data_IF_869100336243
#
_entry.id   IF_869100336243
#
_cell.length_a   1.000
_cell.length_b   1.000
_cell.length_c   1.000
_cell.angle_alpha   90.00
_cell.angle_beta   90.00
_cell.angle_gamma   90.00
#
_symmetry.space_group_name_H-M   'P 1'
#
loop_
_entity.id
_entity.type
_entity.pdbx_description
1 polymer ?
#
# COMPACT_ATOMS: atom_id res chain seq x y z
N UNK A 1 -25.71 17.62 -11.20
CA UNK A 1 -25.99 16.26 -11.45
C UNK A 1 -24.73 15.79 -11.31
N UNK A 2 -24.50 14.15 -10.45
CA UNK A 2 -23.57 13.11 -9.79
C UNK A 2 -22.84 13.19 -11.65
N UNK A 3 -21.46 13.02 -11.92
CA UNK A 3 -21.13 12.82 -12.62
C UNK A 3 -21.43 11.14 -13.01
N UNK A 4 -21.82 10.58 -14.07
CA UNK A 4 -21.91 9.08 -13.90
C UNK A 4 -21.22 8.39 -13.55
N UNK A 5 -20.78 7.29 -12.74
CA UNK A 5 -20.19 6.72 -11.91
C UNK A 5 -19.03 5.72 -13.10
N UNK A 6 -17.81 6.21 -12.68
CA UNK A 6 -16.78 5.44 -13.36
C UNK A 6 -16.22 4.39 -13.35
N UNK A 7 -16.34 3.69 -14.44
CA UNK A 7 -15.86 1.97 -14.89
C UNK A 7 -14.40 1.77 -15.33
N UNK A 8 -13.91 0.84 -14.71
CA UNK A 8 -12.56 0.54 -15.50
C UNK A 8 -13.09 0.28 -17.28
N UNK A 9 -11.99 0.29 -17.49
CA UNK A 9 -11.81 0.00 -19.16
C UNK A 9 -11.25 -1.21 -19.21
N UNK A 10 -10.56 -1.93 -18.61
CA UNK A 10 -9.46 -3.30 -18.31
C UNK A 10 -10.05 -3.98 -17.38
N UNK A 11 -9.81 -5.23 -17.85
CA UNK A 11 -9.51 -5.97 -16.60
C UNK A 11 -8.09 -6.05 -15.73
N UNK A 12 -7.04 -5.57 -17.05
CA UNK A 12 -5.71 -5.95 -16.12
C UNK A 12 -5.62 -4.45 -15.41
N UNK A 13 -6.45 -3.39 -15.99
CA UNK A 13 -6.37 -1.75 -15.19
C UNK A 13 -7.13 -1.94 -13.85
N UNK A 14 -8.19 -3.10 -13.69
CA UNK A 14 -8.59 -3.22 -12.08
C UNK A 14 -7.89 -3.83 -11.66
N UNK A 15 -7.80 -4.97 -12.14
CA UNK A 15 -6.39 -5.92 -11.15
C UNK A 15 -5.24 -4.65 -10.83
N UNK A 16 -4.53 -3.93 -11.82
CA UNK A 16 -3.40 -3.15 -11.49
C UNK A 16 -4.12 -2.34 -10.37
N UNK A 17 -4.79 -1.42 -10.60
CA UNK A 17 -5.46 -0.84 -9.66
C UNK A 17 -5.73 -1.84 -8.18
N UNK A 18 -6.30 -2.60 -8.14
CA UNK A 18 -6.46 -3.36 -6.95
C UNK A 18 -5.31 -3.90 -6.25
N UNK A 19 -4.16 -4.10 -6.80
CA UNK A 19 -3.05 -4.49 -6.52
C UNK A 19 -2.16 -3.01 -6.07
N UNK A 20 -2.32 -2.13 -6.97
CA UNK A 20 -1.54 -0.71 -6.00
C UNK A 20 -2.22 -0.61 -4.72
N UNK A 21 -3.37 -0.99 -4.57
CA UNK A 21 -4.20 -0.08 -3.52
C UNK A 21 -3.85 -1.34 -2.36
N UNK A 22 -2.88 -2.42 -2.39
CA UNK A 22 -2.66 -3.30 -1.55
C UNK A 22 -1.04 -3.59 -1.31
N UNK A 23 -0.06 -3.41 -2.48
CA UNK A 23 1.69 -3.02 -2.34
C UNK A 23 1.43 -1.42 -2.31
N UNK A 24 2.16 -1.18 -1.16
CA UNK A 24 2.70 0.02 -0.52
C UNK A 24 3.97 0.08 0.34
N UNK A 25 4.09 1.14 1.15
CA UNK A 25 5.19 1.00 2.36
C UNK A 25 5.19 0.17 3.10
N UNK A 26 4.16 -0.44 3.85
CA UNK A 26 3.94 -1.90 4.28
C UNK A 26 4.84 -3.03 3.63
N UNK A 27 4.93 -3.24 2.78
CA UNK A 27 5.15 -4.54 1.82
C UNK A 27 6.82 -3.79 2.23
N UNK A 28 7.36 -2.62 1.66
CA UNK A 28 8.68 -2.20 1.43
C UNK A 28 9.34 -2.72 2.80
N UNK A 29 9.00 -2.08 3.95
CA UNK A 29 9.23 -1.54 5.44
C UNK A 29 9.30 -2.47 6.75
N UNK A 30 7.38 -2.40 6.82
CA UNK A 30 7.33 -3.31 7.54
C UNK A 30 7.45 -4.65 7.36
N UNK A 31 7.07 -5.89 6.26
CA UNK A 31 7.48 -6.87 5.46
C UNK A 31 8.15 -7.46 6.18
N UNK A 32 9.64 -6.68 5.63
CA UNK A 32 11.16 -7.31 5.95
C UNK A 32 11.77 -6.70 7.01
N UNK A 33 11.28 -6.10 7.89
CA UNK A 33 11.55 -5.97 9.93
C UNK A 33 11.04 -7.37 10.24
N UNK A 34 10.04 -7.46 10.19
CA UNK A 34 9.02 -8.53 10.61
C UNK A 34 9.45 -10.04 10.12
N UNK A 35 9.65 -9.82 9.01
CA UNK A 35 10.44 -11.17 8.60
C UNK A 35 11.82 -11.64 9.32
N UNK A 36 12.70 -10.30 9.18
CA UNK A 36 14.00 -10.38 9.83
C UNK A 36 14.00 -10.83 11.10
N UNK A 37 13.14 -10.18 12.10
CA UNK A 37 12.72 -10.32 13.46
C UNK A 37 12.31 -11.47 13.98
N UNK A 38 11.54 -11.99 13.21
CA UNK A 38 10.56 -13.22 13.55
C UNK A 38 11.27 -14.73 13.10
N UNK A 39 12.18 -14.48 12.73
CA UNK A 39 12.67 -16.00 12.38
C UNK A 39 12.67 -16.14 10.53
N UNK A 40 12.86 -15.44 10.45
CA UNK A 40 12.55 -15.18 8.25
C UNK A 40 11.91 -16.26 7.46
N UNK A 41 12.16 -17.40 7.15
CA UNK A 41 11.22 -18.17 6.84
C UNK A 41 10.27 -19.04 7.66
N UNK A 42 10.42 -18.68 9.01
CA UNK A 42 9.29 -19.31 9.65
C UNK A 42 8.59 -18.49 9.68
N UNK A 43 8.59 -17.17 10.04
CA UNK A 43 7.72 -15.66 9.77
C UNK A 43 6.74 -16.06 8.57
N UNK A 44 7.45 -16.05 7.27
CA UNK A 44 7.28 -16.20 6.04
C UNK A 44 6.00 -17.83 5.76
N UNK A 45 6.21 -18.59 6.11
CA UNK A 45 5.44 -19.51 5.86
C UNK A 45 4.18 -19.01 6.84
N UNK A 46 4.06 -18.80 7.83
CA UNK A 46 2.86 -18.82 8.99
C UNK A 46 2.13 -17.37 7.93
N UNK A 47 2.78 -16.44 8.08
CA UNK A 47 2.04 -15.06 7.02
C UNK A 47 1.42 -15.38 5.71
N UNK A 48 2.13 -16.90 4.93
CA UNK A 48 1.62 -17.28 3.67
C UNK A 48 0.22 -18.21 3.94
N UNK A 49 0.25 -18.84 5.28
CA UNK A 49 -1.11 -19.72 5.41
C UNK A 49 -1.97 -18.79 6.21
N UNK A 50 -1.68 -17.87 6.57
CA UNK A 50 -2.51 -16.63 7.13
C UNK A 50 -3.14 -15.50 6.02
N UNK A 51 -2.30 -15.26 5.14
CA UNK A 51 -2.79 -14.58 3.66
C UNK A 51 -3.60 -15.48 3.29
N UNK A 52 -3.68 -16.70 2.88
CA UNK A 52 -4.50 -17.34 1.88
C UNK A 52 -5.81 -17.80 2.71
N UNK A 53 -5.39 -17.87 4.01
CA UNK A 53 -6.48 -18.74 5.27
C UNK A 53 -7.77 -17.26 5.28
N UNK A 54 -7.16 -16.39 5.71
CA UNK A 54 -7.94 -15.24 6.20
C UNK A 54 -8.21 -13.78 5.19
N UNK A 55 -6.73 -13.81 4.81
CA UNK A 55 -7.02 -12.29 3.93
C UNK A 55 -7.83 -12.71 2.13
N UNK A 56 -7.39 -13.63 1.96
CA UNK A 56 -7.70 -14.29 0.34
C UNK A 56 -9.75 -14.36 0.40
N UNK A 57 -10.32 -15.29 1.52
CA UNK A 57 -11.44 -15.27 1.58
C UNK A 57 -12.12 -13.58 2.07
N UNK A 58 -11.47 -12.41 2.87
CA UNK A 58 -11.89 -11.31 3.27
C UNK A 58 -12.02 -10.25 1.72
N UNK A 59 -10.96 -10.20 1.16
CA UNK A 59 -10.63 -9.88 -0.26
C UNK A 59 -11.65 -10.63 -1.03
N UNK A 60 -12.44 -11.66 -1.15
CA UNK A 60 -13.00 -12.42 -1.96
C UNK A 60 -14.59 -11.76 -1.69
N UNK A 61 -15.05 -11.57 -0.76
CA UNK A 61 -15.87 -10.90 0.28
C UNK A 61 -16.19 -9.57 -0.09
N UNK A 62 -15.13 -8.85 0.02
CA UNK A 62 -15.40 -7.32 -0.06
C UNK A 62 -15.67 -7.10 -1.77
N UNK A 63 -14.98 -7.73 -2.69
CA UNK A 63 -14.86 -7.55 -3.86
C UNK A 63 -16.12 -8.42 -4.27
N UNK A 64 -16.83 -8.98 -4.11
CA UNK A 64 -18.06 -9.80 -4.29
C UNK A 64 -19.45 -8.44 -4.07
N UNK A 65 -19.26 -8.36 -2.54
CA UNK A 65 -20.00 -7.04 -2.40
C UNK A 65 -20.12 -6.17 -2.70
N UNK A 66 -18.92 -5.40 -3.10
CA UNK A 66 -18.98 -4.23 -4.21
C UNK A 66 -19.25 -4.61 -5.25
N UNK A 67 -19.02 -5.50 -6.03
CA UNK A 67 -19.36 -5.82 -7.76
C UNK A 67 -20.88 -6.42 -7.72
N UNK A 68 -21.74 -6.53 -6.57
CA UNK A 68 -22.99 -6.78 -6.73
C UNK A 68 -24.09 -5.20 -6.48
N UNK A 69 -23.11 -4.90 -5.25
CA UNK A 69 -23.86 -3.65 -5.04
C UNK A 69 -24.28 -2.39 -5.62
N UNK A 70 -22.73 -2.16 -6.62
CA UNK A 70 -22.10 -1.11 -7.04
C UNK A 70 -22.83 0.41 -6.62
N UNK A 71 -22.26 0.17 -4.89
CA UNK A 71 -22.14 1.58 -3.78
C UNK A 71 -21.05 1.68 -3.73
N UNK A 72 -20.84 2.67 -2.85
CA UNK A 72 -19.73 3.11 -1.66
C UNK A 72 -19.63 2.18 -0.93
N UNK A 73 -19.11 1.35 0.20
CA UNK A 73 -18.42 1.12 1.17
C UNK A 73 -19.98 0.93 1.82
N UNK A 74 -20.29 1.64 2.78
CA UNK A 74 -21.26 2.16 3.40
C UNK A 74 -22.92 1.62 3.02
N UNK A 75 -23.24 1.77 1.34
CA UNK A 75 -24.16 1.46 1.25
C UNK A 75 -24.20 0.18 0.61
N UNK A 76 -22.86 -0.41 0.37
CA UNK A 76 -22.91 -1.60 -0.04
C UNK A 76 -23.19 -2.73 1.00
N UNK A 77 -22.72 -2.12 2.14
CA UNK A 77 -23.10 -2.80 3.30
C UNK A 77 -24.40 -3.16 3.82
N UNK A 78 -24.68 -1.80 3.96
CA UNK A 78 -26.50 -1.65 4.12
C UNK A 78 -27.42 -1.95 3.36
N UNK A 79 -27.00 -2.46 1.36
CA UNK A 79 -27.63 -3.21 0.53
C UNK A 79 -27.88 -4.79 1.28
N UNK A 80 -26.49 -5.06 1.58
CA UNK A 80 -26.96 -6.80 1.85
C UNK A 80 -27.45 -7.22 2.96
N UNK A 81 -27.88 -6.09 3.94
CA UNK A 81 -28.09 -6.45 5.81
C UNK A 81 -29.83 -6.44 5.24
N UNK A 82 -30.17 -7.97 5.98
CA UNK A 82 -31.71 -8.20 5.61
C UNK A 82 -32.53 -7.63 6.90
N UNK A 83 -31.55 -7.23 8.09
CA UNK A 83 -32.79 -7.03 9.21
C UNK A 83 -32.63 -5.06 9.36
N UNK A 84 -33.31 -4.66 10.37
CA UNK A 84 -33.45 -3.04 10.91
C UNK A 84 -31.65 -3.30 12.02
N UNK A 85 -31.67 -3.75 12.95
CA UNK A 85 -30.55 -4.39 13.87
C UNK A 85 -28.89 -4.75 12.52
N UNK A 86 -29.08 -4.76 11.77
CA UNK A 86 -27.50 -5.49 11.04
C UNK A 86 -27.47 -4.16 10.04
N UNK A 87 -28.51 -3.81 9.45
CA UNK A 87 -28.46 -2.28 8.27
C UNK A 87 -27.81 -1.23 9.61
N UNK A 88 -28.25 -1.33 11.11
CA UNK A 88 -27.55 -0.22 12.28
C UNK A 88 -26.53 -0.78 12.03
N UNK A 89 -25.59 -2.22 12.00
CA UNK A 89 -23.92 -2.16 12.40
C UNK A 89 -23.44 -2.14 10.52
N UNK A 90 -24.36 -2.06 9.82
CA UNK A 90 -23.49 -2.05 8.34
C UNK A 90 -23.33 -0.23 8.24
N UNK A 91 -24.14 0.37 9.13
CA UNK A 91 -23.52 1.81 9.23
C UNK A 91 -22.81 2.01 9.99
N UNK A 92 -23.31 1.57 10.77
CA UNK A 92 -21.50 1.89 11.98
C UNK A 92 -20.39 1.39 11.32
N UNK A 93 -20.28 0.53 10.94
CA UNK A 93 -19.10 -0.36 10.44
C UNK A 93 -18.56 0.43 9.09
N UNK A 94 -19.06 0.65 8.42
CA UNK A 94 -18.87 1.70 7.29
C UNK A 94 -18.64 2.62 7.28
N UNK A 95 -18.83 3.64 8.05
CA UNK A 95 -18.36 4.80 8.71
C UNK A 95 -17.40 4.60 9.17
N UNK A 96 -17.15 3.50 10.42
CA UNK A 96 -15.75 3.45 11.48
C UNK A 96 -15.02 3.16 10.04
N UNK A 97 -15.21 2.48 9.06
CA UNK A 97 -14.36 2.13 8.27
C UNK A 97 -14.04 3.44 7.56
N UNK A 98 -14.45 4.43 7.43
CA UNK A 98 -14.60 6.11 6.71
C UNK A 98 -12.93 6.54 7.78
N UNK A 99 -13.35 6.47 8.52
CA UNK A 99 -12.85 7.58 10.35
C UNK A 99 -11.67 6.47 9.89
N UNK A 100 -11.17 5.16 10.06
CA UNK A 100 -10.36 4.61 9.75
C UNK A 100 -9.47 4.87 8.80
N UNK A 101 -9.87 4.77 7.48
CA UNK A 101 -9.08 4.98 6.52
C UNK A 101 -8.69 6.43 6.01
N UNK A 102 -9.26 7.54 6.99
CA UNK A 102 -9.14 8.91 6.72
C UNK A 102 -7.94 8.96 7.64
N UNK A 103 -7.97 8.42 8.90
CA UNK A 103 -6.46 8.56 9.77
C UNK A 103 -5.37 7.55 9.34
N UNK A 104 -5.79 6.73 8.19
CA UNK A 104 -4.48 5.65 7.86
C UNK A 104 -3.89 7.14 6.72
N UNK A 105 -4.49 7.71 5.67
CA UNK A 105 -4.47 8.80 4.55
C UNK A 105 -3.62 9.73 5.38
N UNK A 106 -3.79 10.33 6.32
CA UNK A 106 -3.19 11.18 7.23
C UNK A 106 -1.33 11.60 7.29
N UNK A 107 -1.47 9.82 8.29
CA UNK A 107 0.30 9.34 7.87
C UNK A 107 1.09 9.06 6.95
N UNK A 108 -0.40 8.49 6.29
CA UNK A 108 0.80 7.65 4.45
C UNK A 108 0.87 9.37 4.11
N UNK A 109 0.41 10.68 3.88
CA UNK A 109 0.84 11.76 3.19
C UNK A 109 1.71 12.26 3.66
N UNK A 110 2.33 12.45 4.86
CA UNK A 110 3.18 12.32 5.62
C UNK A 110 4.83 11.61 5.04
N UNK A 111 4.31 10.27 5.28
CA UNK A 111 5.50 9.64 4.63
C UNK A 111 5.51 9.44 3.02
N UNK A 112 4.51 9.84 2.15
CA UNK A 112 4.71 9.85 0.83
C UNK A 112 5.35 11.25 0.35
N UNK A 113 5.27 12.49 1.27
CA UNK A 113 5.55 13.49 1.41
C UNK A 113 7.30 13.40 1.66
N UNK A 114 7.48 12.53 2.45
CA UNK A 114 9.14 12.28 2.53
C UNK A 114 9.72 11.71 1.15
N UNK A 115 9.24 10.44 0.57
CA UNK A 115 8.85 9.53 -0.34
C UNK A 115 9.32 10.62 -1.38
N UNK A 116 8.79 11.63 -2.20
CA UNK A 116 8.46 13.01 -3.37
C UNK A 116 9.89 13.47 -3.11
N UNK A 117 10.51 14.10 -1.87
CA UNK A 117 11.58 14.92 -1.16
C UNK A 117 12.67 13.98 -1.69
N UNK A 118 12.86 12.71 -1.48
CA UNK A 118 14.26 11.85 -1.46
C UNK A 118 13.95 11.21 -2.53
N UNK A 119 13.01 11.56 -3.67
CA UNK A 119 13.29 11.07 -4.98
C UNK A 119 14.17 12.07 -5.60
N UNK A 120 14.18 13.61 -5.29
CA UNK A 120 14.78 14.45 -5.52
C UNK A 120 16.41 14.84 -5.31
N UNK A 121 16.80 14.30 -4.18
CA UNK A 121 17.95 14.43 -3.73
C UNK A 121 18.99 13.57 -4.40
N UNK A 122 18.38 12.72 -4.94
CA UNK A 122 19.86 12.37 -6.10
C UNK A 122 19.90 13.26 -7.21
N UNK A 123 19.09 14.19 -7.69
CA UNK A 123 18.82 14.49 -8.84
C UNK A 123 19.97 16.20 -8.61
N UNK A 124 19.37 16.37 -7.65
CA UNK A 124 19.88 17.73 -6.69
C UNK A 124 21.47 17.60 -6.55
N UNK A 125 22.02 16.01 -6.56
CA UNK A 125 22.94 16.00 -5.51
C UNK A 125 23.95 15.82 -7.48
N UNK A 126 23.44 15.28 -8.43
CA UNK A 126 23.85 15.10 -9.99
C UNK A 126 24.03 16.30 -10.31
N UNK A 127 22.91 17.89 -9.99
CA UNK A 127 23.29 19.15 -10.73
C UNK A 127 24.44 19.88 -9.64
N UNK A 128 25.01 18.98 -8.48
CA UNK A 128 25.80 19.74 -7.39
C UNK A 128 25.32 20.82 -6.69
N UNK A 129 23.65 20.38 -6.59
CA UNK A 129 22.72 21.57 -5.17
C UNK A 129 22.99 21.24 -4.08
N UNK A 130 24.21 21.22 -3.72
CA UNK A 130 24.40 20.68 -2.64
C UNK A 130 23.60 21.23 -1.12
N UNK A 131 22.69 22.51 -1.25
CA UNK A 131 21.89 22.96 -0.40
C UNK A 131 20.93 22.32 -0.41
N UNK A 132 20.42 22.23 -1.46
CA UNK A 132 18.91 21.82 -2.22
C UNK A 132 19.17 20.34 -1.77
N UNK A 133 19.58 19.66 -1.88
CA UNK A 133 19.73 18.19 -1.60
C UNK A 133 19.76 17.96 -0.16
N UNK A 134 20.57 18.50 0.93
CA UNK A 134 20.43 18.58 2.09
C UNK A 134 18.81 19.15 2.89
N UNK A 135 18.55 20.05 2.58
CA UNK A 135 17.37 20.70 2.51
C UNK A 135 15.99 19.98 2.55
N UNK A 136 16.34 19.12 1.36
CA UNK A 136 15.53 17.58 1.03
C UNK A 136 15.60 16.60 1.62
N UNK A 137 16.61 16.47 2.39
CA UNK A 137 17.04 15.09 3.29
C UNK A 137 16.57 15.74 4.94
N UNK A 138 16.81 16.90 4.90
CA UNK A 138 16.78 16.98 6.57
C UNK A 138 15.24 16.97 7.20
N UNK A 139 15.26 16.85 8.32
CA UNK A 139 13.72 16.89 8.74
C UNK A 139 13.09 18.24 9.22
N UNK A 140 11.92 18.49 8.75
CA UNK A 140 11.85 20.02 9.13
C UNK A 140 10.29 20.14 8.73
N UNK A 141 9.61 20.83 9.67
CA UNK A 141 7.86 21.02 9.72
C UNK A 141 7.87 21.83 8.25
N UNK A 142 8.10 23.05 8.35
CA UNK A 142 8.19 23.75 6.81
C UNK A 142 8.54 22.59 5.50
N UNK A 143 9.50 21.41 5.26
CA UNK A 143 9.71 21.03 4.22
C UNK A 143 8.22 19.80 4.00
N UNK A 144 8.19 19.52 5.21
CA UNK A 144 7.11 18.41 5.48
C UNK A 144 6.01 18.41 4.64
N UNK A 145 5.43 20.13 5.32
CA UNK A 145 3.99 20.76 5.14
C UNK A 145 4.01 20.62 3.53
N UNK A 146 5.00 21.20 3.30
CA UNK A 146 4.80 21.39 1.45
C UNK A 146 5.39 20.00 0.68
N UNK A 147 5.91 18.84 0.91
CA UNK A 147 5.30 17.49 0.31
C UNK A 147 4.37 16.81 0.94
N UNK A 148 3.32 17.10 1.68
CA UNK A 148 2.42 16.71 2.20
C UNK A 148 1.65 17.18 1.31
N UNK A 149 1.19 18.67 0.90
CA UNK A 149 0.49 19.53 0.19
C UNK A 149 0.91 18.97 -1.25
N UNK A 150 1.87 19.11 -1.59
CA UNK A 150 2.12 18.37 -2.97
C UNK A 150 1.56 16.72 -3.04
N UNK A 151 1.81 16.00 -2.45
CA UNK A 151 0.94 14.85 -2.53
C UNK A 151 -0.11 14.63 -2.89
N UNK A 152 -0.99 15.19 -1.50
CA UNK A 152 -2.41 15.52 -1.51
C UNK A 152 -3.11 16.25 -2.87
N UNK A 153 -2.43 17.23 -3.18
CA UNK A 153 -2.64 18.00 -5.02
C UNK A 153 -2.84 16.81 -5.61
N UNK A 154 -1.46 16.07 -5.88
CA UNK A 154 -1.62 15.36 -7.29
C UNK A 154 -2.48 13.95 -6.30
N UNK A 155 -2.58 13.41 -5.37
CA UNK A 155 -3.96 12.31 -5.55
C UNK A 155 -4.79 13.01 -5.39
N UNK A 156 -5.38 14.10 -5.15
CA UNK A 156 -6.66 14.89 -6.03
C UNK A 156 -7.07 14.89 -7.27
N UNK A 157 -5.75 15.47 -7.81
CA UNK A 157 -5.81 15.91 -9.65
C UNK A 157 -5.81 14.08 -9.78
N UNK A 158 -5.47 13.07 -9.49
CA UNK A 158 -5.55 11.71 -9.96
C UNK A 158 -6.68 11.15 -9.68
N UNK A 159 -7.62 11.68 -8.62
CA UNK A 159 -9.37 11.19 -8.08
C UNK A 159 -10.06 12.07 -9.11
N UNK A 160 -10.16 13.11 -9.36
CA UNK A 160 -10.85 13.98 -9.77
C UNK A 160 -10.34 13.83 -11.58
N UNK A 161 -9.64 13.33 -11.73
CA UNK A 161 -9.96 12.89 -13.20
C UNK A 161 -10.70 11.24 -13.53
N UNK A 162 -10.93 11.05 -12.07
CA UNK A 162 -11.68 9.84 -12.31
C UNK A 162 -11.24 8.29 -12.45
N UNK A 163 -11.90 7.30 -12.57
CA UNK A 163 -11.46 5.67 -12.38
C UNK A 163 -10.57 5.48 -13.91
N UNK A 164 -11.20 5.98 -14.92
CA UNK A 164 -10.39 5.50 -16.22
C UNK A 164 -9.36 6.47 -16.41
N UNK A 165 -9.29 7.61 -16.32
CA UNK A 165 -8.44 8.46 -16.60
C UNK A 165 -7.49 8.87 -15.61
N UNK A 166 -7.54 8.34 -14.60
CA UNK A 166 -7.27 8.56 -13.13
C UNK A 166 -6.80 7.62 -12.60
N UNK A 167 -6.95 6.82 -11.68
CA UNK A 167 -6.78 5.58 -11.13
C UNK A 167 -6.21 4.12 -12.06
N UNK A 168 -6.90 3.69 -12.87
CA UNK A 168 -6.87 3.21 -13.97
C UNK A 168 -5.58 3.38 -15.15
N UNK A 169 -5.33 4.86 -15.04
CA UNK A 169 -4.63 4.81 -16.40
C UNK A 169 -3.33 5.35 -15.35
N UNK A 170 -2.93 6.02 -14.19
CA UNK A 170 -1.64 5.65 -13.42
C UNK A 170 -1.44 4.19 -12.74
N UNK A 171 -2.50 3.51 -12.06
CA UNK A 171 -2.21 2.15 -11.36
C UNK A 171 -1.79 1.53 -12.69
N UNK A 172 -2.12 1.07 -13.79
CA UNK A 172 -1.70 0.59 -14.59
C UNK A 172 -0.10 0.48 -15.58
N UNK A 173 0.45 1.48 -15.52
CA UNK A 173 1.88 2.10 -15.53
C UNK A 173 2.48 2.23 -14.53
N UNK A 174 2.31 2.78 -13.50
CA UNK A 174 3.13 2.51 -12.15
C UNK A 174 3.58 1.17 -11.11
N UNK A 175 2.70 0.39 -11.47
CA UNK A 175 2.47 -0.97 -11.10
C UNK A 175 3.43 -1.75 -11.64
N UNK A 176 3.54 -1.85 -12.98
CA UNK A 176 4.73 -3.06 -13.67
C UNK A 176 5.92 -2.37 -13.60
N UNK A 177 6.07 -0.64 -13.81
CA UNK A 177 7.22 0.01 -13.13
C UNK A 177 8.01 -0.35 -11.74
N UNK A 178 7.51 -0.37 -11.21
CA UNK A 178 7.73 -0.80 -9.60
C UNK A 178 7.98 -2.26 -9.67
N UNK A 179 7.46 -3.32 -10.30
CA UNK A 179 8.12 -4.54 -10.22
C UNK A 179 9.09 -4.35 -10.83
N UNK A 180 9.63 -4.12 -12.08
CA UNK A 180 10.36 -4.09 -12.79
C UNK A 180 11.78 -3.10 -12.09
N UNK A 181 11.52 -2.40 -11.28
CA UNK A 181 12.53 -1.57 -10.68
C UNK A 181 13.02 -2.28 -9.08
N UNK A 182 12.12 -3.01 -8.61
CA UNK A 182 12.29 -4.35 -7.75
C UNK A 182 12.90 -5.67 -7.90
N UNK A 183 12.92 -5.46 -9.52
CA UNK A 183 14.23 -7.04 -9.69
C UNK A 183 15.10 -6.57 -10.44
N UNK A 184 15.25 -5.24 -10.83
CA UNK A 184 16.52 -4.95 -10.89
C UNK A 184 17.20 -4.49 -9.74
N UNK A 185 16.23 -4.25 -8.51
CA UNK A 185 17.44 -3.78 -7.49
C UNK A 185 18.03 -5.30 -6.62
N UNK A 186 16.90 -6.04 -6.67
CA UNK A 186 17.24 -7.48 -5.96
C UNK A 186 18.61 -8.18 -6.35
N UNK A 187 18.43 -7.76 -8.43
CA UNK A 187 19.26 -8.58 -8.92
C UNK A 187 20.82 -7.64 -8.94
N UNK A 188 21.07 -6.51 -8.54
CA UNK A 188 21.73 -5.49 -7.96
C UNK A 188 22.53 -5.66 -6.35
N UNK A 189 21.40 -5.86 -5.92
CA UNK A 189 21.86 -6.59 -4.19
C UNK A 189 22.38 -7.69 -4.13
N UNK A 190 22.08 -8.48 -4.80
CA UNK A 190 22.47 -10.15 -5.07
C UNK A 190 23.86 -10.20 -5.65
N UNK A 191 24.64 -8.94 -6.30
CA UNK A 191 25.67 -8.39 -6.40
C UNK A 191 26.96 -8.06 -5.35
N UNK A 192 26.60 -7.65 -4.02
CA UNK A 192 26.90 -6.84 -2.83
C UNK A 192 27.28 -7.64 -2.07
N UNK A 193 28.82 -7.46 -1.61
CA UNK A 193 28.88 -8.79 -0.57
C UNK A 193 28.22 -8.58 0.54
N UNK A 194 27.90 -9.82 1.11
CA UNK A 194 26.74 -10.38 2.22
C UNK A 194 25.52 -10.54 1.50
N UNK A 195 25.79 -11.10 0.86
CA UNK A 195 24.36 -10.91 0.06
C UNK A 195 23.52 -12.60 -0.21
N UNK A 196 24.70 -13.63 0.27
CA UNK A 196 24.46 -15.11 1.04
C UNK A 196 24.18 -14.88 2.21
N UNK A 197 24.45 -13.81 3.15
CA UNK A 197 24.00 -14.29 4.21
C UNK A 197 22.48 -13.77 4.83
N UNK A 198 22.24 -12.63 3.90
CA UNK A 198 21.00 -11.96 4.04
C UNK A 198 20.13 -13.12 3.45
N UNK A 199 20.56 -13.80 2.32
CA UNK A 199 19.35 -14.86 1.91
C UNK A 199 19.24 -16.00 2.52
N UNK A 200 20.51 -16.40 3.00
CA UNK A 200 20.01 -17.49 4.56
C UNK A 200 19.46 -17.35 6.03
N UNK A 201 19.78 -15.74 6.19
CA UNK A 201 18.91 -15.04 7.58
C UNK A 201 17.25 -14.97 6.75
N UNK A 202 16.95 -14.84 5.88
CA UNK A 202 15.63 -14.87 5.58
C UNK A 202 14.96 -16.80 4.95
N UNK A 203 15.99 -17.24 4.28
CA UNK A 203 14.93 -18.37 3.65
C UNK A 203 15.51 -19.81 4.78
N UNK A 204 16.35 -19.57 5.60
CA UNK A 204 16.70 -20.63 6.30
C UNK A 204 15.46 -20.33 7.85
N UNK A 205 14.62 -21.31 7.89
CA UNK A 205 13.84 -21.29 8.75
C UNK A 205 14.10 -21.98 10.26
N UNK A 206 14.38 -21.02 11.13
CA UNK A 206 14.26 -20.97 13.05
C UNK A 206 13.35 -21.53 13.18
N UNK A 207 12.56 -22.42 12.62
CA UNK A 207 11.53 -23.42 13.45
C UNK A 207 11.31 -23.36 15.19
N UNK A 208 12.39 -22.96 15.86
CA UNK A 208 12.36 -22.85 17.24
C UNK A 208 11.34 -22.08 17.39
N UNK A 209 11.14 -20.51 16.52
CA UNK A 209 10.37 -19.48 16.48
C UNK A 209 8.74 -19.92 16.56
N UNK A 210 8.88 -20.67 16.02
CA UNK A 210 7.27 -20.56 15.53
C UNK A 210 6.07 -21.11 16.79
N UNK A 211 6.53 -21.34 17.50
CA UNK A 211 6.02 -21.58 19.01
C UNK A 211 5.65 -20.15 19.49
N UNK A 212 6.25 -19.32 19.25
CA UNK A 212 6.63 -18.00 19.70
C UNK A 212 5.51 -17.57 19.93
N UNK A 213 4.35 -17.02 21.02
CA UNK A 213 3.16 -16.48 20.68
C UNK A 213 3.68 -14.96 19.98
N UNK A 214 4.72 -14.17 20.39
CA UNK A 214 5.29 -12.76 19.84
C UNK A 214 5.42 -13.01 17.94
N UNK A 215 5.33 -14.23 17.55
CA UNK A 215 5.55 -14.43 16.07
C UNK A 215 3.86 -14.03 15.18
N UNK A 216 2.91 -14.37 15.69
CA UNK A 216 1.66 -14.14 15.37
C UNK A 216 0.95 -12.55 15.89
N UNK A 217 1.89 -11.64 16.70
CA UNK A 217 0.97 -10.11 16.63
C UNK A 217 2.06 -9.09 16.24
#
# INVERSE_FOLDING_TARGET
MAAPRGEFSSRFGFLMAASGSAVGLGNIWGFPTNAASNGGAAFLFVYLVLAFALAYPALMAELIIGRHARANAVTALRSISPGKKSKLAALIVGFAGIVTVSFILSFYAIVSGWMIAFFFDPVARILSMDGAARWLTTDAVLRNSIFVVMFMTVTIFIINAGVKDGIEKWASRLMPSLIVILILLIIYVLTLPGASDGLRAYLVPDFSRIADPALLV
#
